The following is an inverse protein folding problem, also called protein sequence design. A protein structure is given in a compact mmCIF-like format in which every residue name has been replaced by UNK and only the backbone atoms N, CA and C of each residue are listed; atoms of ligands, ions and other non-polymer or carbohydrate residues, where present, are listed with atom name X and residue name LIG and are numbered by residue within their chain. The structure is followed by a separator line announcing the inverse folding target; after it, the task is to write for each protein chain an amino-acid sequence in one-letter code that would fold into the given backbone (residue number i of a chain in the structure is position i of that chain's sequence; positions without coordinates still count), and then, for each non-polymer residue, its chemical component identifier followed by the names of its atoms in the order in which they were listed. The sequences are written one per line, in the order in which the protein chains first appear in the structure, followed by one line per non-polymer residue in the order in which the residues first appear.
data_IF_697101225932
#
_entry.id   IF_697101225932
#
_cell.length_a   1.000
_cell.length_b   1.000
_cell.length_c   1.000
_cell.angle_alpha   90.00
_cell.angle_beta   90.00
_cell.angle_gamma   90.00
#
_symmetry.space_group_name_H-M   'P 1'
#
loop_
_entity.id
_entity.type
_entity.pdbx_description
1 polymer ?
2 non-polymer ?
3 non-polymer ?
4 water ?
#
# COMPACT_ATOMS: atom_id res chain seq x y z
N UNK A 3 -9.58 -4.78 28.52
CA UNK A 3 -8.43 -4.51 27.63
C UNK A 3 -8.58 -3.16 26.94
N UNK A 4 -9.70 -2.51 27.21
CA UNK A 4 -9.99 -1.19 26.66
C UNK A 4 -10.05 -1.02 25.15
N UNK A 5 -9.96 0.23 24.72
CA UNK A 5 -10.11 0.60 23.32
C UNK A 5 -8.87 0.92 22.49
N UNK A 6 -8.96 0.56 21.22
CA UNK A 6 -7.89 0.85 20.28
C UNK A 6 -8.47 1.88 19.33
N UNK A 7 -7.89 3.06 19.30
CA UNK A 7 -8.38 4.11 18.41
C UNK A 7 -7.76 3.89 17.04
N UNK A 8 -8.53 3.31 16.13
CA UNK A 8 -8.03 3.05 14.79
C UNK A 8 -8.20 4.28 13.91
N UNK A 9 -7.17 4.61 13.14
CA UNK A 9 -7.22 5.78 12.27
C UNK A 9 -7.66 5.38 10.87
N UNK A 10 -8.86 5.83 10.50
CA UNK A 10 -9.43 5.53 9.20
C UNK A 10 -9.18 6.71 8.27
N UNK A 11 -8.70 6.43 7.06
CA UNK A 11 -8.43 7.45 6.06
C UNK A 11 -9.65 7.63 5.15
N UNK A 12 -10.37 8.73 5.38
CA UNK A 12 -11.57 9.07 4.63
C UNK A 12 -12.80 8.23 4.94
N UNK A 13 -13.93 8.63 4.36
CA UNK A 13 -15.23 8.01 4.58
C UNK A 13 -15.41 6.51 4.37
N UNK A 14 -14.80 5.97 3.32
CA UNK A 14 -14.96 4.55 3.05
C UNK A 14 -14.36 3.70 4.17
N UNK A 15 -13.14 4.04 4.59
CA UNK A 15 -12.51 3.30 5.67
C UNK A 15 -13.26 3.56 6.97
N UNK A 16 -13.80 4.77 7.12
CA UNK A 16 -14.54 5.11 8.32
C UNK A 16 -15.75 4.20 8.44
N UNK A 17 -16.42 3.96 7.32
CA UNK A 17 -17.60 3.09 7.30
C UNK A 17 -17.22 1.67 7.68
N UNK A 18 -16.17 1.15 7.06
CA UNK A 18 -15.72 -0.20 7.38
C UNK A 18 -15.28 -0.27 8.84
N UNK A 19 -14.68 0.80 9.34
CA UNK A 19 -14.22 0.83 10.71
C UNK A 19 -15.40 0.73 11.69
N UNK A 20 -16.50 1.39 11.36
CA UNK A 20 -17.70 1.36 12.20
C UNK A 20 -18.29 -0.06 12.22
N UNK A 21 -18.37 -0.69 11.05
CA UNK A 21 -18.90 -2.04 10.94
C UNK A 21 -18.04 -2.99 11.77
N UNK A 22 -16.73 -2.77 11.68
CA UNK A 22 -15.71 -3.54 12.40
C UNK A 22 -15.99 -3.39 13.90
N UNK A 23 -16.15 -2.14 14.33
CA UNK A 23 -16.43 -1.83 15.72
C UNK A 23 -17.62 -2.63 16.24
N UNK A 24 -18.74 -2.54 15.52
CA UNK A 24 -19.97 -3.22 15.89
C UNK A 24 -19.91 -4.74 15.90
N UNK A 25 -19.31 -5.34 14.88
CA UNK A 25 -19.24 -6.79 14.84
C UNK A 25 -18.34 -7.32 15.94
N UNK A 26 -17.28 -6.58 16.27
CA UNK A 26 -16.38 -7.02 17.32
C UNK A 26 -17.13 -6.99 18.67
N UNK A 27 -17.83 -5.89 18.93
CA UNK A 27 -18.58 -5.76 20.17
C UNK A 27 -19.64 -6.84 20.29
N UNK A 28 -19.99 -7.49 19.17
CA UNK A 28 -21.00 -8.54 19.19
C UNK A 28 -20.48 -9.93 19.58
N UNK A 29 -19.18 -10.19 19.36
CA UNK A 29 -18.64 -11.50 19.68
C UNK A 29 -17.54 -11.49 20.75
N UNK A 30 -16.99 -10.32 21.01
CA UNK A 30 -15.93 -10.17 22.00
C UNK A 30 -16.48 -9.93 23.41
N UNK A 31 -15.88 -10.56 24.43
CA UNK A 31 -16.40 -10.35 25.79
C UNK A 31 -16.34 -8.88 26.20
N UNK A 32 -17.28 -8.47 27.06
CA UNK A 32 -17.37 -7.08 27.55
C UNK A 32 -16.02 -6.50 27.97
N UNK A 33 -15.17 -7.35 28.53
CA UNK A 33 -13.85 -6.96 29.02
C UNK A 33 -12.75 -7.28 28.01
N UNK A 34 -13.12 -7.34 26.74
CA UNK A 34 -12.15 -7.64 25.70
C UNK A 34 -11.83 -6.38 24.91
N UNK A 35 -10.87 -6.44 23.98
CA UNK A 35 -10.53 -5.25 23.20
C UNK A 35 -11.69 -4.75 22.33
N UNK A 36 -11.75 -3.43 22.15
CA UNK A 36 -12.78 -2.81 21.32
C UNK A 36 -12.10 -1.84 20.35
N UNK A 37 -12.83 -1.44 19.31
CA UNK A 37 -12.32 -0.53 18.29
C UNK A 37 -13.09 0.77 18.21
N UNK A 38 -12.37 1.89 18.24
CA UNK A 38 -12.97 3.22 18.11
C UNK A 38 -12.41 3.75 16.80
N UNK A 39 -13.16 4.59 16.10
CA UNK A 39 -12.70 5.10 14.82
C UNK A 39 -12.40 6.60 14.76
N UNK A 40 -11.19 6.93 14.32
CA UNK A 40 -10.76 8.31 14.18
C UNK A 40 -10.56 8.55 12.69
N UNK A 41 -11.34 9.47 12.11
CA UNK A 41 -11.27 9.76 10.68
C UNK A 41 -10.29 10.88 10.30
N UNK A 42 -9.43 10.59 9.33
CA UNK A 42 -8.44 11.54 8.83
C UNK A 42 -8.47 11.55 7.29
N UNK A 43 -7.80 12.52 6.68
CA UNK A 43 -7.79 12.68 5.22
C UNK A 43 -6.64 12.01 4.47
N UNK A 44 -5.59 11.62 5.18
CA UNK A 44 -4.45 10.99 4.53
C UNK A 44 -3.73 10.14 5.54
N UNK A 45 -2.89 9.23 5.07
CA UNK A 45 -2.14 8.37 5.97
C UNK A 45 -1.23 9.23 6.86
N UNK A 46 -0.78 10.35 6.31
CA UNK A 46 0.13 11.24 7.05
C UNK A 46 -0.56 11.86 8.25
N UNK A 47 -1.84 12.19 8.11
CA UNK A 47 -2.60 12.77 9.22
C UNK A 47 -2.71 11.70 10.29
N UNK A 48 -2.78 10.44 9.86
CA UNK A 48 -2.88 9.33 10.79
C UNK A 48 -1.57 9.16 11.58
N UNK A 49 -0.43 9.29 10.90
CA UNK A 49 0.85 9.16 11.58
C UNK A 49 0.97 10.23 12.68
N UNK A 50 0.67 11.47 12.32
CA UNK A 50 0.74 12.56 13.29
C UNK A 50 -0.21 12.36 14.46
N UNK A 51 -1.46 11.99 14.18
CA UNK A 51 -2.43 11.79 15.24
C UNK A 51 -1.93 10.73 16.24
N UNK A 52 -1.32 9.66 15.73
CA UNK A 52 -0.82 8.62 16.62
C UNK A 52 0.33 9.17 17.45
N UNK A 53 1.24 9.89 16.80
CA UNK A 53 2.37 10.49 17.49
C UNK A 53 1.88 11.51 18.51
N UNK A 54 0.71 12.07 18.25
CA UNK A 54 0.12 13.08 19.12
C UNK A 54 -0.79 12.49 20.19
N UNK A 55 -0.89 11.16 20.23
CA UNK A 55 -1.74 10.48 21.20
C UNK A 55 -3.20 10.84 20.98
N UNK A 56 -3.57 10.96 19.70
CA UNK A 56 -4.93 11.28 19.26
C UNK A 56 -5.53 10.04 18.59
N UNK A 57 -4.67 9.07 18.30
CA UNK A 57 -5.08 7.81 17.69
C UNK A 57 -4.03 6.78 18.13
N UNK A 58 -4.29 5.49 17.91
CA UNK A 58 -3.35 4.45 18.34
C UNK A 58 -2.79 3.54 17.25
N UNK A 59 -3.54 3.35 16.17
CA UNK A 59 -3.07 2.46 15.11
C UNK A 59 -3.53 2.81 13.69
N UNK A 60 -2.69 2.43 12.73
CA UNK A 60 -2.95 2.64 11.31
C UNK A 60 -2.06 1.69 10.54
N UNK A 61 -2.59 1.10 9.48
CA UNK A 61 -1.81 0.17 8.67
C UNK A 61 -1.13 0.93 7.54
N UNK A 62 0.17 0.71 7.36
CA UNK A 62 0.90 1.42 6.31
C UNK A 62 1.73 0.55 5.38
N UNK A 63 1.91 1.05 4.17
CA UNK A 63 2.76 0.37 3.19
C UNK A 63 4.13 0.36 3.87
N UNK A 64 4.97 -0.62 3.56
CA UNK A 64 6.28 -0.72 4.18
C UNK A 64 7.18 0.50 4.05
N UNK A 65 7.14 1.18 2.90
CA UNK A 65 7.99 2.36 2.74
C UNK A 65 7.51 3.49 3.65
N UNK A 66 6.21 3.55 3.87
CA UNK A 66 5.64 4.56 4.72
C UNK A 66 5.94 4.22 6.17
N UNK A 67 6.14 2.93 6.44
CA UNK A 67 6.46 2.48 7.80
C UNK A 67 7.81 3.09 8.16
N UNK A 68 8.71 3.16 7.19
CA UNK A 68 10.02 3.75 7.46
C UNK A 68 9.81 5.22 7.79
N UNK A 69 9.04 5.91 6.96
CA UNK A 69 8.77 7.33 7.18
C UNK A 69 8.19 7.59 8.57
N UNK A 70 7.31 6.70 9.02
CA UNK A 70 6.66 6.84 10.31
C UNK A 70 7.65 6.76 11.46
N UNK A 71 8.76 6.05 11.22
CA UNK A 71 9.79 5.88 12.24
C UNK A 71 10.64 7.13 12.42
N UNK A 72 10.68 7.97 11.39
CA UNK A 72 11.47 9.20 11.42
C UNK A 72 10.93 10.24 12.41
N UNK A 73 11.85 11.01 12.99
CA UNK A 73 11.45 12.06 13.92
C UNK A 73 10.60 13.01 13.07
N UNK A 74 9.65 13.72 13.69
CA UNK A 74 9.27 13.71 15.11
C UNK A 74 8.19 12.71 15.48
N UNK A 75 7.95 11.73 14.62
CA UNK A 75 6.89 10.75 14.90
C UNK A 75 7.37 9.51 15.64
N UNK A 76 8.53 8.99 15.24
CA UNK A 76 9.15 7.83 15.87
C UNK A 76 8.18 6.69 16.18
N UNK A 77 7.39 6.28 15.19
CA UNK A 77 6.46 5.19 15.39
C UNK A 77 7.16 3.87 15.13
N UNK A 78 6.59 2.77 15.64
CA UNK A 78 7.15 1.44 15.46
C UNK A 78 6.12 0.46 14.90
N UNK A 79 6.60 -0.54 14.15
CA UNK A 79 5.72 -1.57 13.55
C UNK A 79 5.33 -2.57 14.64
N UNK A 80 4.06 -2.92 14.74
CA UNK A 80 3.62 -3.85 15.77
C UNK A 80 2.93 -5.11 15.25
N UNK A 81 2.19 -5.00 14.16
CA UNK A 81 1.53 -6.16 13.59
C UNK A 81 1.63 -6.09 12.07
N UNK A 82 2.00 -7.20 11.45
CA UNK A 82 2.16 -7.24 10.02
C UNK A 82 1.11 -8.10 9.32
N UNK A 83 0.67 -7.65 8.15
CA UNK A 83 -0.29 -8.45 7.40
C UNK A 83 0.57 -9.55 6.76
N UNK A 84 -0.04 -10.66 6.40
CA UNK A 84 0.68 -11.71 5.70
C UNK A 84 -0.21 -12.12 4.52
N UNK A 85 0.41 -12.69 3.49
CA UNK A 85 -0.32 -13.05 2.29
C UNK A 85 -0.11 -14.50 1.87
N UNK A 86 -0.58 -14.82 0.67
CA UNK A 86 -0.41 -16.17 0.16
C UNK A 86 -1.46 -17.13 0.64
N UNK A 87 -1.24 -17.70 1.83
CA UNK A 87 -2.18 -18.67 2.38
C UNK A 87 -1.89 -18.94 3.85
N UNK A 88 -2.78 -19.72 4.47
CA UNK A 88 -2.65 -20.09 5.87
C UNK A 88 -1.50 -21.08 6.04
N UNK A 89 -1.38 -22.00 5.09
CA UNK A 89 -0.34 -23.02 5.10
C UNK A 89 1.07 -22.45 4.97
N UNK A 90 1.22 -21.43 4.13
CA UNK A 90 2.52 -20.79 3.91
C UNK A 90 2.41 -19.27 3.95
N UNK A 91 2.21 -18.71 5.16
CA UNK A 91 2.09 -17.26 5.30
C UNK A 91 3.35 -16.51 4.85
N UNK A 92 3.16 -15.60 3.91
CA UNK A 92 4.26 -14.81 3.39
C UNK A 92 4.12 -13.36 3.82
N UNK A 93 5.15 -12.85 4.49
CA UNK A 93 5.15 -11.48 4.96
C UNK A 93 5.83 -10.59 3.93
N UNK A 94 5.39 -10.75 2.69
CA UNK A 94 5.91 -9.98 1.57
C UNK A 94 4.99 -10.18 0.38
N UNK A 95 5.16 -9.33 -0.61
CA UNK A 95 4.40 -9.43 -1.85
C UNK A 95 5.34 -8.91 -2.92
N UNK A 96 4.90 -8.93 -4.18
CA UNK A 96 5.75 -8.49 -5.27
C UNK A 96 5.28 -7.21 -5.96
N UNK A 97 6.22 -6.31 -6.22
CA UNK A 97 5.92 -5.07 -6.92
C UNK A 97 5.99 -5.42 -8.40
N UNK A 98 4.92 -5.15 -9.13
CA UNK A 98 4.89 -5.46 -10.56
C UNK A 98 4.46 -4.25 -11.39
N UNK A 99 4.62 -4.35 -12.70
CA UNK A 99 4.23 -3.29 -13.61
C UNK A 99 3.26 -3.90 -14.61
N UNK A 100 1.98 -3.57 -14.46
CA UNK A 100 0.96 -4.10 -15.34
C UNK A 100 0.73 -3.17 -16.53
N UNK A 101 0.64 -3.78 -17.72
CA UNK A 101 0.41 -3.04 -18.95
C UNK A 101 -0.64 -3.77 -19.78
N UNK A 102 -1.15 -3.10 -20.81
CA UNK A 102 -2.13 -3.73 -21.68
C UNK A 102 -1.37 -4.53 -22.74
N UNK A 103 -1.91 -5.67 -23.13
CA UNK A 103 -1.27 -6.49 -24.16
C UNK A 103 -1.23 -5.72 -25.49
N UNK A 104 -0.19 -5.96 -26.27
CA UNK A 104 -0.02 -5.31 -27.56
C UNK A 104 0.19 -3.80 -27.49
N UNK A 105 0.60 -3.27 -26.34
CA UNK A 105 0.81 -1.83 -26.26
C UNK A 105 2.20 -1.49 -26.82
N UNK A 106 3.05 -2.49 -26.94
CA UNK A 106 4.36 -2.29 -27.54
C UNK A 106 5.49 -1.52 -26.90
N UNK A 107 5.78 -1.78 -25.63
CA UNK A 107 6.88 -1.13 -24.96
C UNK A 107 7.35 -1.98 -23.78
N UNK A 108 8.65 -1.92 -23.50
CA UNK A 108 9.21 -2.69 -22.41
C UNK A 108 9.57 -1.76 -21.26
N UNK A 109 10.23 -2.30 -20.24
CA UNK A 109 10.63 -1.53 -19.08
C UNK A 109 11.59 -0.42 -19.46
N UNK A 110 12.44 -0.68 -20.45
CA UNK A 110 13.43 0.28 -20.91
C UNK A 110 12.91 1.24 -21.96
N UNK A 111 11.59 1.26 -22.16
CA UNK A 111 10.95 2.16 -23.12
C UNK A 111 9.79 2.93 -22.50
N UNK A 112 9.84 3.14 -21.19
CA UNK A 112 8.76 3.84 -20.49
C UNK A 112 8.71 5.36 -20.67
N UNK A 113 9.80 5.96 -21.14
CA UNK A 113 9.81 7.40 -21.33
C UNK A 113 8.67 7.85 -22.26
N UNK A 114 7.93 8.86 -21.84
CA UNK A 114 6.85 9.38 -22.66
C UNK A 114 5.51 8.67 -22.50
N UNK A 115 5.44 7.67 -21.62
CA UNK A 115 4.19 6.95 -21.41
C UNK A 115 3.42 7.56 -20.24
N UNK A 116 2.14 7.24 -20.12
CA UNK A 116 1.35 7.76 -19.01
C UNK A 116 1.35 6.71 -17.90
N UNK A 117 1.66 7.14 -16.68
CA UNK A 117 1.76 6.22 -15.56
C UNK A 117 0.76 6.36 -14.42
N UNK A 118 0.38 5.22 -13.85
CA UNK A 118 -0.55 5.17 -12.74
C UNK A 118 0.17 4.58 -11.53
N UNK A 119 0.23 5.35 -10.45
CA UNK A 119 0.90 4.93 -9.23
C UNK A 119 -0.10 4.82 -8.08
N UNK A 120 0.12 3.87 -7.18
CA UNK A 120 -0.76 3.69 -6.04
C UNK A 120 -0.70 4.96 -5.20
N UNK A 121 0.50 5.47 -5.05
CA UNK A 121 0.70 6.68 -4.27
C UNK A 121 2.16 7.00 -4.07
N UNK A 122 2.45 8.28 -3.93
CA UNK A 122 3.82 8.75 -3.73
C UNK A 122 4.38 8.15 -2.44
N UNK A 123 5.62 7.69 -2.48
CA UNK A 123 6.25 7.14 -1.28
C UNK A 123 5.90 5.71 -0.89
N UNK A 124 5.16 5.01 -1.73
CA UNK A 124 4.77 3.62 -1.44
C UNK A 124 5.65 2.65 -2.22
N UNK A 125 5.90 1.48 -1.63
CA UNK A 125 6.76 0.46 -2.22
C UNK A 125 6.55 0.15 -3.69
N UNK A 126 5.46 -0.55 -4.00
CA UNK A 126 5.17 -0.94 -5.37
C UNK A 126 4.80 0.18 -6.32
N UNK A 127 4.07 1.17 -5.82
CA UNK A 127 3.64 2.25 -6.69
C UNK A 127 4.64 3.34 -7.01
N UNK A 128 5.67 3.48 -6.17
CA UNK A 128 6.64 4.55 -6.41
C UNK A 128 8.11 4.22 -6.19
N UNK A 129 8.52 4.04 -4.95
CA UNK A 129 9.93 3.77 -4.66
C UNK A 129 10.61 2.65 -5.43
N UNK A 130 9.93 1.52 -5.62
CA UNK A 130 10.53 0.42 -6.36
C UNK A 130 10.73 0.74 -7.84
N UNK A 131 9.65 1.07 -8.57
CA UNK A 131 9.81 1.38 -9.99
C UNK A 131 10.65 2.62 -10.26
N UNK A 132 10.41 3.69 -9.50
CA UNK A 132 11.18 4.90 -9.71
C UNK A 132 12.66 4.65 -9.41
N UNK A 133 12.92 3.78 -8.45
CA UNK A 133 14.29 3.46 -8.09
C UNK A 133 15.00 2.77 -9.24
N UNK A 134 14.29 1.90 -9.94
CA UNK A 134 14.85 1.19 -11.08
C UNK A 134 14.98 2.09 -12.31
N UNK A 135 14.09 3.06 -12.42
CA UNK A 135 14.08 4.00 -13.54
C UNK A 135 14.93 5.25 -13.28
N UNK A 136 15.39 5.40 -12.04
CA UNK A 136 16.16 6.57 -11.62
C UNK A 136 17.12 7.16 -12.67
N UNK A 137 18.06 6.37 -13.17
CA UNK A 137 19.02 6.90 -14.13
C UNK A 137 18.46 7.20 -15.52
N UNK A 138 17.31 6.63 -15.87
CA UNK A 138 16.71 6.90 -17.17
C UNK A 138 16.04 8.26 -17.14
N UNK A 139 15.84 8.77 -15.92
CA UNK A 139 15.21 10.08 -15.71
C UNK A 139 16.12 11.21 -16.19
N UNK A 140 15.53 12.28 -16.75
CA UNK A 140 16.30 13.43 -17.23
C UNK A 140 16.75 14.28 -16.05
N UNK A 141 17.96 14.83 -16.13
CA UNK A 141 18.46 15.65 -15.04
C UNK A 141 17.88 17.07 -15.08
N UNK A 142 17.76 17.71 -13.90
CA UNK A 142 18.15 17.21 -12.57
C UNK A 142 17.19 16.13 -12.06
N UNK A 143 17.75 15.06 -11.50
CA UNK A 143 16.93 13.95 -11.01
C UNK A 143 16.32 14.18 -9.62
N UNK A 144 16.77 15.24 -8.96
CA UNK A 144 16.25 15.61 -7.65
C UNK A 144 15.81 17.07 -7.78
N UNK A 145 14.60 17.40 -7.29
CA UNK A 145 13.62 16.52 -6.64
C UNK A 145 13.09 15.42 -7.55
N UNK A 146 12.91 14.24 -6.98
CA UNK A 146 12.40 13.07 -7.71
C UNK A 146 11.09 13.37 -8.43
N UNK A 147 10.14 13.94 -7.69
CA UNK A 147 8.83 14.26 -8.24
C UNK A 147 8.88 14.98 -9.59
N UNK A 148 9.72 15.98 -9.70
CA UNK A 148 9.84 16.74 -10.95
C UNK A 148 10.42 15.89 -12.07
N UNK A 149 11.43 15.10 -11.75
CA UNK A 149 12.08 14.24 -12.74
C UNK A 149 11.10 13.19 -13.28
N UNK A 150 10.31 12.61 -12.39
CA UNK A 150 9.33 11.62 -12.81
C UNK A 150 8.26 12.29 -13.67
N UNK A 151 7.86 13.50 -13.29
CA UNK A 151 6.85 14.24 -14.04
C UNK A 151 7.31 14.48 -15.48
N UNK A 152 8.59 14.82 -15.63
CA UNK A 152 9.15 15.07 -16.96
C UNK A 152 9.35 13.80 -17.78
N UNK A 153 9.69 12.70 -17.11
CA UNK A 153 9.94 11.43 -17.76
C UNK A 153 8.69 10.87 -18.45
N UNK A 154 7.58 10.86 -17.72
CA UNK A 154 6.33 10.36 -18.27
C UNK A 154 5.56 11.51 -18.95
N UNK A 155 4.52 11.16 -19.70
CA UNK A 155 3.73 12.18 -20.39
C UNK A 155 2.40 12.38 -19.65
N UNK A 156 2.50 12.47 -18.33
CA UNK A 156 1.32 12.65 -17.51
C UNK A 156 1.09 11.40 -16.69
N UNK A 157 0.72 11.58 -15.44
CA UNK A 157 0.47 10.44 -14.59
C UNK A 157 -0.42 10.78 -13.40
N UNK A 158 -0.58 9.80 -12.52
CA UNK A 158 -1.36 9.98 -11.31
C UNK A 158 -0.54 9.42 -10.17
N UNK A 159 -0.05 10.32 -9.32
CA UNK A 159 0.73 9.94 -8.15
C UNK A 159 0.03 10.50 -6.92
N UNK A 160 -0.94 9.75 -6.37
CA UNK A 160 -1.69 10.20 -5.19
C UNK A 160 -0.77 10.71 -4.08
N UNK A 161 -1.19 11.80 -3.43
CA UNK A 161 -0.48 12.45 -2.32
C UNK A 161 0.63 13.42 -2.75
N UNK A 162 0.95 13.44 -4.03
CA UNK A 162 1.97 14.36 -4.53
C UNK A 162 1.37 15.76 -4.61
N UNK A 163 2.21 16.77 -4.61
CA UNK A 163 1.73 18.14 -4.68
C UNK A 163 1.52 18.58 -6.13
N UNK A 164 0.26 18.70 -6.53
CA UNK A 164 -0.06 19.09 -7.89
C UNK A 164 0.36 20.49 -8.28
N UNK A 165 0.53 21.37 -7.30
CA UNK A 165 0.94 22.74 -7.56
C UNK A 165 2.37 22.79 -8.07
N UNK A 166 3.26 22.09 -7.38
CA UNK A 166 4.65 22.05 -7.78
C UNK A 166 4.85 21.11 -8.97
N UNK A 167 4.13 19.98 -8.97
CA UNK A 167 4.29 18.99 -10.03
C UNK A 167 2.93 18.62 -10.63
N UNK A 168 2.37 19.48 -11.50
CA UNK A 168 1.07 19.20 -12.12
C UNK A 168 0.99 17.94 -12.99
N UNK A 169 2.09 17.59 -13.65
CA UNK A 169 2.15 16.42 -14.51
C UNK A 169 1.83 15.15 -13.70
N UNK A 170 2.15 15.17 -12.42
CA UNK A 170 1.90 14.01 -11.56
C UNK A 170 0.43 13.82 -11.21
N UNK A 171 -0.42 14.79 -11.54
CA UNK A 171 -1.85 14.66 -11.25
C UNK A 171 -2.69 14.83 -12.51
N UNK A 172 -2.05 14.76 -13.67
CA UNK A 172 -2.75 14.91 -14.94
C UNK A 172 -3.83 13.84 -15.08
N UNK A 173 -3.53 12.65 -14.59
CA UNK A 173 -4.46 11.53 -14.67
C UNK A 173 -5.47 11.51 -13.52
N UNK A 174 -5.21 12.25 -12.46
CA UNK A 174 -6.11 12.34 -11.31
C UNK A 174 -5.94 13.70 -10.66
N UNK A 175 -6.51 14.76 -11.27
CA UNK A 175 -6.41 16.13 -10.75
C UNK A 175 -6.49 16.21 -9.23
N UNK A 176 -5.57 16.96 -8.65
CA UNK A 176 -5.53 17.13 -7.21
C UNK A 176 -4.68 16.09 -6.50
N UNK A 177 -4.49 14.94 -7.14
CA UNK A 177 -3.70 13.88 -6.53
C UNK A 177 -4.17 13.54 -5.11
N UNK A 178 -5.47 13.33 -4.95
CA UNK A 178 -6.01 13.00 -3.64
C UNK A 178 -5.29 11.83 -2.98
N UNK A 179 -5.07 11.94 -1.67
CA UNK A 179 -4.35 10.91 -0.91
C UNK A 179 -5.27 9.96 -0.15
N UNK A 180 -6.38 9.58 -0.76
CA UNK A 180 -7.33 8.66 -0.14
C UNK A 180 -8.23 8.07 -1.21
N UNK A 181 -9.13 7.18 -0.79
CA UNK A 181 -10.04 6.52 -1.72
C UNK A 181 -11.06 7.47 -2.35
N UNK A 182 -11.04 8.74 -1.94
CA UNK A 182 -11.95 9.72 -2.53
C UNK A 182 -11.50 9.92 -3.97
N UNK A 183 -10.21 9.67 -4.20
CA UNK A 183 -9.59 9.77 -5.52
C UNK A 183 -9.73 8.39 -6.16
N UNK A 184 -10.48 8.31 -7.25
CA UNK A 184 -10.73 7.03 -7.91
C UNK A 184 -9.51 6.25 -8.37
N UNK A 185 -8.38 6.94 -8.55
CA UNK A 185 -7.17 6.27 -8.98
C UNK A 185 -6.15 6.09 -7.85
N UNK A 186 -6.63 6.13 -6.61
CA UNK A 186 -5.78 5.97 -5.44
C UNK A 186 -5.56 4.50 -5.09
N UNK A 187 -4.36 4.18 -4.60
CA UNK A 187 -4.04 2.82 -4.20
C UNK A 187 -3.84 1.78 -5.28
N UNK A 188 -3.78 0.52 -4.87
CA UNK A 188 -3.60 -0.58 -5.81
C UNK A 188 -4.75 -0.63 -6.80
N UNK A 189 -5.97 -0.70 -6.25
CA UNK A 189 -7.17 -0.78 -7.08
C UNK A 189 -7.36 0.47 -7.94
N UNK A 190 -6.98 1.62 -7.41
CA UNK A 190 -7.11 2.87 -8.14
C UNK A 190 -6.13 2.97 -9.31
N UNK A 191 -4.89 2.56 -9.06
CA UNK A 191 -3.88 2.60 -10.10
C UNK A 191 -4.25 1.63 -11.21
N UNK A 192 -4.85 0.50 -10.84
CA UNK A 192 -5.25 -0.49 -11.83
C UNK A 192 -6.40 0.04 -12.69
N UNK A 193 -7.37 0.69 -12.05
CA UNK A 193 -8.52 1.23 -12.75
C UNK A 193 -8.04 2.27 -13.77
N UNK A 194 -7.03 3.04 -13.35
CA UNK A 194 -6.43 4.07 -14.18
C UNK A 194 -5.91 3.43 -15.47
N UNK A 195 -5.44 2.18 -15.36
CA UNK A 195 -4.93 1.45 -16.53
C UNK A 195 -6.09 0.83 -17.31
N UNK A 196 -6.98 0.14 -16.60
CA UNK A 196 -8.13 -0.51 -17.22
C UNK A 196 -8.99 0.48 -17.99
N UNK A 197 -9.23 1.64 -17.38
CA UNK A 197 -10.07 2.64 -18.03
C UNK A 197 -9.36 3.40 -19.15
N UNK A 198 -8.08 3.11 -19.37
CA UNK A 198 -7.35 3.76 -20.44
C UNK A 198 -6.74 5.12 -20.22
N UNK A 199 -6.69 5.56 -18.95
CA UNK A 199 -6.09 6.85 -18.65
C UNK A 199 -4.57 6.73 -18.74
N UNK A 200 -4.04 5.59 -18.30
CA UNK A 200 -2.61 5.37 -18.34
C UNK A 200 -2.18 4.11 -19.07
N UNK A 201 -0.89 4.02 -19.38
CA UNK A 201 -0.32 2.87 -20.09
C UNK A 201 0.26 1.82 -19.15
N UNK A 202 0.63 2.23 -17.95
CA UNK A 202 1.22 1.29 -17.00
C UNK A 202 0.74 1.57 -15.59
N UNK A 203 0.56 0.49 -14.82
CA UNK A 203 0.12 0.63 -13.45
C UNK A 203 1.12 -0.10 -12.57
N UNK A 204 1.73 0.64 -11.64
CA UNK A 204 2.70 0.07 -10.71
C UNK A 204 1.94 -0.35 -9.46
N UNK A 205 1.71 -1.65 -9.35
CA UNK A 205 0.94 -2.21 -8.24
C UNK A 205 1.54 -3.52 -7.72
N UNK A 206 0.74 -4.34 -7.03
CA UNK A 206 1.25 -5.60 -6.50
C UNK A 206 0.81 -6.77 -7.38
N UNK A 207 1.48 -7.91 -7.24
CA UNK A 207 1.14 -9.06 -8.06
C UNK A 207 -0.32 -9.48 -7.92
N UNK A 208 -0.87 -9.30 -6.72
CA UNK A 208 -2.26 -9.68 -6.46
C UNK A 208 -3.31 -8.72 -7.03
N UNK A 209 -2.89 -7.50 -7.34
CA UNK A 209 -3.81 -6.49 -7.85
C UNK A 209 -4.77 -6.90 -8.97
N UNK A 210 -4.26 -7.41 -10.08
CA UNK A 210 -5.17 -7.77 -11.18
C UNK A 210 -6.13 -8.92 -10.83
N UNK A 211 -5.70 -9.85 -9.98
CA UNK A 211 -6.55 -10.96 -9.58
C UNK A 211 -7.64 -10.50 -8.63
N UNK A 212 -7.30 -9.49 -7.84
CA UNK A 212 -8.21 -8.92 -6.87
C UNK A 212 -9.27 -8.05 -7.54
N UNK A 213 -8.94 -7.55 -8.73
CA UNK A 213 -9.85 -6.65 -9.44
C UNK A 213 -10.51 -7.17 -10.72
N UNK A 214 -10.00 -8.25 -11.28
CA UNK A 214 -10.59 -8.84 -12.48
C UNK A 214 -10.82 -10.34 -12.26
N UNK A 215 -12.08 -10.75 -12.17
CA UNK A 215 -12.42 -12.16 -11.93
C UNK A 215 -12.22 -13.11 -13.11
N UNK A 216 -12.56 -12.65 -14.32
CA UNK A 216 -12.46 -13.47 -15.54
C UNK A 216 -11.06 -13.54 -16.15
N UNK A 217 -10.56 -14.75 -16.35
CA UNK A 217 -9.23 -14.95 -16.94
C UNK A 217 -9.16 -14.36 -18.35
N UNK A 218 -10.29 -14.39 -19.05
CA UNK A 218 -10.36 -13.86 -20.40
C UNK A 218 -10.03 -12.37 -20.40
N UNK A 219 -10.48 -11.67 -19.37
CA UNK A 219 -10.21 -10.24 -19.27
C UNK A 219 -8.75 -10.03 -18.87
N UNK A 220 -8.23 -10.89 -18.01
CA UNK A 220 -6.84 -10.76 -17.57
C UNK A 220 -5.85 -11.05 -18.70
N UNK A 221 -6.26 -11.88 -19.65
CA UNK A 221 -5.38 -12.21 -20.77
C UNK A 221 -5.10 -11.00 -21.64
N UNK A 222 -5.79 -9.89 -21.38
CA UNK A 222 -5.55 -8.69 -22.17
C UNK A 222 -4.54 -7.78 -21.49
N UNK A 223 -3.91 -8.30 -20.43
CA UNK A 223 -2.89 -7.55 -19.69
C UNK A 223 -1.62 -8.39 -19.60
N UNK A 224 -0.51 -7.73 -19.33
CA UNK A 224 0.78 -8.39 -19.21
C UNK A 224 1.63 -7.69 -18.15
N UNK A 225 2.81 -8.24 -17.86
CA UNK A 225 3.71 -7.65 -16.89
C UNK A 225 5.04 -7.31 -17.56
N UNK A 226 5.66 -6.22 -17.14
CA UNK A 226 6.95 -5.81 -17.67
C UNK A 226 8.04 -6.42 -16.79
N UNK A 227 8.90 -7.26 -17.37
CA UNK A 227 9.97 -7.88 -16.61
C UNK A 227 11.25 -7.06 -16.72
N UNK A 228 12.12 -7.22 -15.72
CA UNK A 228 13.38 -6.50 -15.64
C UNK A 228 14.31 -6.66 -16.85
N UNK A 229 14.22 -7.78 -17.55
CA UNK A 229 15.08 -8.01 -18.71
C UNK A 229 14.48 -7.45 -19.99
N UNK A 230 13.52 -6.55 -19.85
CA UNK A 230 12.88 -5.91 -20.99
C UNK A 230 12.11 -6.88 -21.89
N UNK A 231 11.35 -7.75 -21.25
CA UNK A 231 10.51 -8.72 -21.94
C UNK A 231 9.18 -8.64 -21.20
N UNK A 232 8.15 -9.25 -21.76
CA UNK A 232 6.85 -9.25 -21.11
C UNK A 232 6.44 -10.69 -20.79
N UNK A 233 5.63 -10.86 -19.76
CA UNK A 233 5.14 -12.17 -19.35
C UNK A 233 3.69 -12.04 -18.85
N UNK A 234 2.94 -13.16 -18.86
CA UNK A 234 1.54 -13.15 -18.41
C UNK A 234 1.47 -12.65 -16.97
N UNK A 235 0.30 -12.16 -16.55
CA UNK A 235 0.14 -11.63 -15.21
C UNK A 235 0.27 -12.66 -14.09
N UNK A 236 0.12 -13.94 -14.44
CA UNK A 236 0.22 -15.01 -13.47
C UNK A 236 1.65 -15.52 -13.31
N UNK A 237 2.57 -14.94 -14.07
CA UNK A 237 3.97 -15.34 -14.01
C UNK A 237 4.82 -14.28 -13.31
N UNK A 238 4.21 -13.64 -12.31
CA UNK A 238 4.88 -12.60 -11.54
C UNK A 238 6.04 -13.12 -10.72
N UNK A 239 6.01 -14.40 -10.38
CA UNK A 239 7.07 -15.01 -9.58
C UNK A 239 8.44 -14.79 -10.21
N UNK A 240 8.50 -14.81 -11.54
CA UNK A 240 9.78 -14.62 -12.19
C UNK A 240 9.78 -13.41 -13.15
N UNK A 241 8.80 -12.51 -12.96
CA UNK A 241 8.67 -11.28 -13.74
C UNK A 241 8.08 -10.17 -12.86
N UNK A 242 8.86 -9.73 -11.88
CA UNK A 242 8.45 -8.65 -10.99
C UNK A 242 9.63 -7.70 -10.79
N UNK A 243 9.36 -6.49 -10.29
CA UNK A 243 10.44 -5.52 -10.08
C UNK A 243 11.16 -5.74 -8.77
N UNK A 244 10.44 -6.23 -7.77
CA UNK A 244 11.06 -6.48 -6.47
C UNK A 244 10.10 -7.13 -5.48
N UNK A 245 10.66 -7.77 -4.47
CA UNK A 245 9.88 -8.39 -3.41
C UNK A 245 9.91 -7.36 -2.29
N UNK A 246 8.74 -7.04 -1.73
CA UNK A 246 8.68 -6.04 -0.67
C UNK A 246 7.95 -6.53 0.58
N UNK A 247 8.34 -6.01 1.75
CA UNK A 247 7.76 -6.34 3.05
C UNK A 247 6.28 -5.99 3.15
N UNK A 248 5.58 -6.73 4.00
CA UNK A 248 4.14 -6.55 4.23
C UNK A 248 3.74 -5.15 4.68
N UNK A 249 2.48 -4.81 4.46
CA UNK A 249 1.96 -3.54 4.95
C UNK A 249 1.88 -3.87 6.43
N UNK A 250 2.12 -2.89 7.30
CA UNK A 250 2.12 -3.18 8.72
C UNK A 250 1.48 -2.10 9.56
N UNK A 251 0.89 -2.53 10.68
CA UNK A 251 0.25 -1.61 11.61
C UNK A 251 1.33 -0.98 12.48
N UNK A 252 1.30 0.34 12.62
CA UNK A 252 2.28 1.04 13.43
C UNK A 252 1.62 1.66 14.65
N UNK A 253 2.43 1.96 15.67
CA UNK A 253 1.94 2.55 16.91
C UNK A 253 3.08 3.32 17.58
N UNK A 254 2.77 4.00 18.68
CA UNK A 254 3.78 4.75 19.41
C UNK A 254 4.73 3.76 20.03
N UNK A 255 5.98 4.16 20.25
CA UNK A 255 6.97 3.30 20.87
C UNK A 255 6.62 3.18 22.36
N UNK A 256 6.27 4.31 22.98
CA UNK A 256 5.92 4.34 24.39
C UNK A 256 4.42 4.55 24.58
N UNK A 257 3.80 3.70 25.41
CA UNK A 257 2.37 3.82 25.64
C UNK A 257 1.58 3.67 24.36
N UNK A 258 2.04 2.78 23.48
CA UNK A 258 1.40 2.57 22.21
C UNK A 258 0.33 1.50 22.13
N UNK A 259 0.11 0.79 23.24
CA UNK A 259 -0.91 -0.27 23.27
C UNK A 259 -0.62 -1.40 22.28
N UNK A 260 0.65 -1.68 22.01
CA UNK A 260 0.95 -2.76 21.07
C UNK A 260 0.36 -4.09 21.51
N UNK A 261 0.23 -4.29 22.81
CA UNK A 261 -0.33 -5.52 23.35
C UNK A 261 -1.82 -5.63 23.01
N UNK A 262 -2.55 -4.54 23.19
CA UNK A 262 -3.99 -4.52 22.90
C UNK A 262 -4.26 -4.55 21.40
N UNK A 263 -3.40 -3.90 20.63
CA UNK A 263 -3.57 -3.87 19.19
C UNK A 263 -3.46 -5.30 18.65
N UNK A 264 -2.50 -6.06 19.17
CA UNK A 264 -2.33 -7.45 18.73
C UNK A 264 -3.53 -8.28 19.12
N UNK A 265 -3.95 -8.16 20.37
CA UNK A 265 -5.10 -8.90 20.87
C UNK A 265 -6.34 -8.62 20.03
N UNK A 266 -6.56 -7.34 19.72
CA UNK A 266 -7.70 -6.93 18.92
C UNK A 266 -7.70 -7.57 17.54
N UNK A 267 -6.58 -7.44 16.85
CA UNK A 267 -6.44 -7.98 15.50
C UNK A 267 -6.35 -9.51 15.46
N UNK A 268 -5.79 -10.11 16.50
CA UNK A 268 -5.68 -11.56 16.53
C UNK A 268 -7.08 -12.16 16.76
N UNK A 269 -7.84 -11.57 17.66
CA UNK A 269 -9.19 -12.06 17.92
C UNK A 269 -10.05 -11.74 16.70
N UNK A 270 -9.79 -10.59 16.10
CA UNK A 270 -10.52 -10.15 14.92
C UNK A 270 -10.34 -11.13 13.76
N UNK A 271 -9.12 -11.61 13.55
CA UNK A 271 -8.89 -12.54 12.45
C UNK A 271 -9.47 -13.93 12.74
N UNK A 272 -9.64 -14.29 14.00
CA UNK A 272 -10.22 -15.59 14.32
C UNK A 272 -11.72 -15.57 14.04
N UNK A 273 -12.36 -14.44 14.27
CA UNK A 273 -13.80 -14.30 14.02
C UNK A 273 -14.17 -13.82 12.62
N UNK A 274 -13.46 -12.81 12.13
CA UNK A 274 -13.77 -12.23 10.82
C UNK A 274 -12.61 -12.23 9.81
N UNK A 275 -11.62 -13.09 10.03
CA UNK A 275 -10.48 -13.18 9.13
C UNK A 275 -10.86 -13.75 7.79
N UNK A 276 -9.88 -14.20 7.01
CA UNK A 276 -10.12 -14.75 5.67
C UNK A 276 -11.10 -15.92 5.65
N UNK A 277 -12.22 -15.74 4.95
CA UNK A 277 -13.26 -16.75 4.83
C UNK A 277 -13.84 -17.23 6.16
N UNK A 278 -13.61 -16.46 7.22
CA UNK A 278 -14.12 -16.85 8.53
C UNK A 278 -15.63 -16.64 8.71
N UNK A 279 -16.11 -15.47 8.31
CA UNK A 279 -17.53 -15.16 8.48
C UNK A 279 -18.22 -14.52 7.28
N UNK A 280 -19.50 -14.84 7.12
CA UNK A 280 -20.29 -14.28 6.04
C UNK A 280 -20.79 -12.89 6.42
N UNK A 281 -20.91 -12.65 7.73
CA UNK A 281 -21.43 -11.38 8.23
C UNK A 281 -20.50 -10.18 8.12
N UNK A 282 -19.21 -10.41 8.29
CA UNK A 282 -18.24 -9.32 8.20
C UNK A 282 -16.89 -9.87 7.78
N UNK A 283 -16.18 -9.08 6.98
CA UNK A 283 -14.87 -9.46 6.50
C UNK A 283 -13.81 -8.40 6.79
N UNK A 284 -12.69 -8.81 7.35
CA UNK A 284 -11.60 -7.89 7.64
C UNK A 284 -10.88 -7.51 6.34
N UNK A 285 -10.78 -8.47 5.44
CA UNK A 285 -10.05 -8.27 4.20
C UNK A 285 -10.85 -8.05 2.92
N UNK A 286 -11.99 -7.40 3.04
CA UNK A 286 -12.80 -7.08 1.87
C UNK A 286 -13.86 -6.10 2.35
N UNK A 287 -14.66 -5.57 1.42
CA UNK A 287 -15.70 -4.62 1.78
C UNK A 287 -16.52 -4.19 0.58
N UNK A 288 -17.81 -3.92 0.79
CA UNK A 288 -18.66 -3.49 -0.33
C UNK A 288 -18.44 -2.00 -0.61
N UNK A 289 -17.65 -1.37 0.25
CA UNK A 289 -17.38 0.06 0.13
C UNK A 289 -16.09 0.41 -0.60
N UNK A 290 -15.31 -0.61 -0.93
CA UNK A 290 -14.06 -0.38 -1.63
C UNK A 290 -13.05 -1.46 -1.32
N UNK A 291 -11.90 -1.40 -1.99
CA UNK A 291 -10.85 -2.37 -1.77
C UNK A 291 -9.71 -1.84 -0.94
N UNK A 292 -9.03 -2.75 -0.24
CA UNK A 292 -7.90 -2.40 0.61
C UNK A 292 -8.21 -1.38 1.69
N UNK A 293 -9.42 -1.41 2.22
CA UNK A 293 -9.80 -0.48 3.28
C UNK A 293 -9.28 -1.00 4.63
N UNK A 294 -8.50 -0.16 5.31
CA UNK A 294 -7.92 -0.50 6.61
C UNK A 294 -6.78 -1.52 6.47
N UNK A 295 -7.03 -2.57 5.70
CA UNK A 295 -6.05 -3.61 5.46
C UNK A 295 -6.10 -3.98 3.98
N UNK A 296 -5.05 -4.63 3.48
CA UNK A 296 -5.06 -5.01 2.08
C UNK A 296 -5.99 -6.20 1.87
N UNK A 297 -6.76 -6.14 0.80
CA UNK A 297 -7.69 -7.23 0.46
C UNK A 297 -6.95 -8.54 0.23
N UNK A 298 -5.72 -8.46 -0.28
CA UNK A 298 -4.94 -9.66 -0.57
C UNK A 298 -4.32 -10.30 0.67
N UNK A 299 -4.56 -9.69 1.83
CA UNK A 299 -4.03 -10.21 3.08
C UNK A 299 -4.84 -11.42 3.53
N UNK A 300 -4.17 -12.35 4.19
CA UNK A 300 -4.81 -13.57 4.70
C UNK A 300 -4.85 -13.61 6.22
N UNK A 301 -4.14 -12.69 6.85
CA UNK A 301 -4.12 -12.66 8.30
C UNK A 301 -3.06 -11.72 8.87
N UNK A 302 -2.78 -11.88 10.17
CA UNK A 302 -1.81 -11.03 10.86
C UNK A 302 -0.80 -11.87 11.65
N UNK A 303 0.39 -11.31 11.83
CA UNK A 303 1.46 -11.94 12.59
C UNK A 303 2.08 -10.84 13.44
N UNK A 304 2.36 -11.13 14.72
CA UNK A 304 2.92 -10.13 15.62
C UNK A 304 4.40 -9.82 15.39
N UNK A 305 4.75 -8.54 15.40
CA UNK A 305 6.12 -8.13 15.22
C UNK A 305 6.89 -8.41 16.51
N UNK A 306 8.15 -8.90 16.40
CA UNK A 306 8.95 -9.20 17.59
C UNK A 306 9.07 -7.99 18.53
N UNK A 307 9.30 -8.25 19.82
CA UNK A 307 9.44 -7.22 20.85
C UNK A 307 10.34 -6.03 20.54
N UNK A 308 9.79 -4.83 20.72
CA UNK A 308 10.50 -3.56 20.52
C UNK A 308 11.21 -3.32 19.20
N UNK A 309 10.96 -4.17 18.21
CA UNK A 309 11.61 -4.01 16.93
C UNK A 309 11.25 -2.67 16.28
N UNK A 310 12.24 -1.96 15.76
CA UNK A 310 11.97 -0.70 15.09
C UNK A 310 11.84 -0.93 13.60
N UNK A 311 11.50 0.13 12.87
CA UNK A 311 11.29 0.06 11.43
C UNK A 311 12.46 -0.56 10.66
N UNK A 312 13.67 -0.10 10.94
CA UNK A 312 14.86 -0.59 10.25
C UNK A 312 15.06 -2.10 10.42
N UNK A 313 14.98 -2.57 11.66
CA UNK A 313 15.14 -3.98 11.99
C UNK A 313 14.11 -4.81 11.22
N UNK A 314 12.85 -4.40 11.36
CA UNK A 314 11.72 -5.08 10.73
C UNK A 314 11.82 -5.22 9.21
N UNK A 315 12.04 -4.09 8.53
CA UNK A 315 12.12 -4.06 7.08
C UNK A 315 13.21 -4.98 6.48
N UNK A 316 14.31 -5.15 7.19
CA UNK A 316 15.35 -6.01 6.67
C UNK A 316 16.46 -5.24 5.97
N UNK A 317 17.64 -5.83 5.93
CA UNK A 317 18.80 -5.21 5.32
C UNK A 317 18.65 -4.77 3.86
N UNK A 318 18.22 -5.69 3.00
CA UNK A 318 18.04 -5.37 1.59
C UNK A 318 17.22 -4.08 1.38
N UNK A 319 16.01 -4.08 1.94
CA UNK A 319 15.07 -2.94 1.81
C UNK A 319 15.62 -1.60 2.28
N UNK A 320 16.29 -1.60 3.43
CA UNK A 320 16.84 -0.37 3.95
C UNK A 320 17.98 0.14 3.07
N UNK A 321 18.70 -0.80 2.44
CA UNK A 321 19.79 -0.44 1.54
C UNK A 321 19.22 0.30 0.35
N UNK A 322 18.16 -0.25 -0.23
CA UNK A 322 17.49 0.36 -1.38
C UNK A 322 16.99 1.75 -1.04
N UNK A 323 16.72 1.99 0.25
CA UNK A 323 16.29 3.32 0.69
C UNK A 323 17.49 4.26 0.60
N UNK A 324 18.60 3.83 1.19
CA UNK A 324 19.83 4.63 1.16
C UNK A 324 20.26 4.86 -0.27
N UNK A 325 20.20 3.80 -1.07
CA UNK A 325 20.59 3.89 -2.48
C UNK A 325 19.82 4.98 -3.22
N UNK A 326 18.51 5.03 -3.03
CA UNK A 326 17.68 6.03 -3.71
C UNK A 326 17.99 7.41 -3.16
N UNK A 327 18.04 7.53 -1.83
CA UNK A 327 18.34 8.79 -1.17
C UNK A 327 19.66 9.38 -1.65
N UNK A 328 20.64 8.51 -1.89
CA UNK A 328 21.95 8.93 -2.38
C UNK A 328 22.06 8.50 -3.83
N UNK A 329 21.29 9.15 -4.69
CA UNK A 329 21.33 8.80 -6.10
C UNK A 329 22.75 8.63 -6.60
N UNK A 330 22.89 7.90 -7.70
CA UNK A 330 24.20 7.65 -8.29
C UNK A 330 23.96 6.93 -9.62
N UNK A 331 24.73 7.29 -10.64
CA UNK A 331 24.58 6.65 -11.95
C UNK A 331 25.94 6.53 -12.63
X LIG B 1 2.24 0.10 -2.82
X LIG B 1 3.04 -0.87 -2.71
X LIG B 1 1.28 0.23 -1.94
X LIG B 1 2.39 0.94 -3.80
X LIG C 1 2.17 -1.62 -0.68
#
# INVERSE_FOLDING_TARGET
VPDKTVRWCAVSEHEATKCQSFRDHMKSVIPSDGPSVACVKKASYLDCIRAIAANEADAVTLDARLVYDAYLAPNNLKPVVAEFYGSKEDPQTFYYAVAVVKKDSGFQMNQLRGKKSCHTGLGRSAGWNIPIGLLYCDLPEPRKPLEKAVANFFSGSCAPCADGTDFPQLCQLCPGCGCSTLNQYFGYSGAFKCLKDGAGDVAFVEHSTIFENLANKADRDQYELLCLDNTRKPVDEYKDCHLAQVPSHTVVARSMGGKEDLIWELLNQAQEHFGKDKSKEFQLFSSPHGKDLLFKDSAHGFLKVPPRMDAKMYLGYEYVTAIRNLREGTCPEAPTD
CO3 C O1 O2 O3
FE FE
#
